data_IF_590899012020
#
_entry.id   IF_590899012020
#
_cell.length_a   1.000
_cell.length_b   1.000
_cell.length_c   1.000
_cell.angle_alpha   90.00
_cell.angle_beta   90.00
_cell.angle_gamma   90.00
#
_symmetry.space_group_name_H-M   'P 1'
#
loop_
_entity.id
_entity.type
_entity.pdbx_description
1 polymer ?
#
# COMPACT_ATOMS: atom_id res chain seq x y z
N UNK A 1 9.38 -6.34 -52.89
CA UNK A 1 8.87 -7.33 -51.80
C UNK A 1 9.55 -6.91 -50.19
N UNK A 2 10.72 -7.26 -49.97
CA UNK A 2 11.76 -6.64 -48.86
C UNK A 2 11.65 -5.44 -48.73
N UNK A 3 11.44 -4.60 -49.50
CA UNK A 3 11.80 -3.09 -49.04
C UNK A 3 10.25 -2.82 -48.30
N UNK A 4 9.30 -3.52 -48.70
CA UNK A 4 8.18 -2.81 -47.95
C UNK A 4 7.80 -3.48 -47.15
N UNK A 5 8.58 -4.27 -46.34
CA UNK A 5 7.82 -5.36 -45.51
C UNK A 5 8.84 -4.02 -44.01
N UNK A 6 9.79 -3.66 -44.59
CA UNK A 6 10.96 -2.69 -43.63
C UNK A 6 10.23 -1.22 -43.64
N UNK A 7 9.31 -1.25 -44.70
CA UNK A 7 8.48 0.55 -44.43
C UNK A 7 7.65 0.16 -43.70
N UNK A 8 6.63 -1.07 -43.72
CA UNK A 8 5.39 -1.30 -42.94
C UNK A 8 6.14 -1.04 -41.48
N UNK A 9 6.70 -1.97 -41.06
CA UNK A 9 7.59 -2.46 -39.93
C UNK A 9 8.29 -0.77 -39.38
N UNK A 10 8.69 -0.23 -40.31
CA UNK A 10 9.25 1.27 -39.74
C UNK A 10 8.17 2.22 -39.40
N UNK A 11 7.00 1.98 -39.81
CA UNK A 11 5.90 3.13 -39.56
C UNK A 11 4.78 2.91 -38.68
N UNK A 12 4.56 1.09 -38.90
CA UNK A 12 4.69 0.25 -37.57
C UNK A 12 5.09 0.62 -35.91
N UNK A 13 6.50 0.89 -36.02
CA UNK A 13 7.31 1.46 -34.64
C UNK A 13 7.27 3.01 -34.49
N UNK A 14 7.03 3.71 -35.56
CA UNK A 14 6.79 5.07 -35.58
C UNK A 14 5.31 5.36 -34.77
N UNK A 15 4.00 4.81 -35.34
CA UNK A 15 2.91 4.53 -34.90
C UNK A 15 3.14 4.34 -33.23
N UNK A 16 3.37 3.05 -32.98
CA UNK A 16 4.12 2.85 -31.21
C UNK A 16 4.71 3.82 -30.91
N UNK A 17 5.38 4.10 -31.21
CA UNK A 17 6.65 5.21 -30.18
C UNK A 17 5.29 6.92 -30.01
N UNK A 18 4.97 7.18 -31.06
CA UNK A 18 3.84 8.52 -31.14
C UNK A 18 2.66 7.98 -29.62
N UNK A 19 2.42 7.00 -29.86
CA UNK A 19 1.16 6.45 -29.02
C UNK A 19 1.30 6.33 -27.55
N UNK A 20 3.04 5.63 -27.85
CA UNK A 20 3.10 5.20 -26.02
C UNK A 20 3.73 6.64 -25.61
N UNK A 21 4.00 7.68 -26.29
CA UNK A 21 4.72 9.03 -25.64
C UNK A 21 3.84 10.05 -26.28
N UNK A 22 2.60 9.77 -26.17
CA UNK A 22 2.00 11.08 -26.71
C UNK A 22 1.08 11.81 -25.54
N UNK A 23 0.96 12.89 -25.21
CA UNK A 23 0.67 13.82 -24.09
C UNK A 23 -0.75 14.44 -24.35
N UNK A 24 -1.53 14.34 -23.60
CA UNK A 24 -2.93 14.84 -23.92
C UNK A 24 -2.82 16.01 -23.37
N UNK A 25 -3.57 17.31 -24.21
CA UNK A 25 -3.44 18.60 -23.77
C UNK A 25 -5.06 18.66 -23.13
N UNK A 26 -5.96 18.11 -22.92
CA UNK A 26 -7.20 18.21 -22.41
C UNK A 26 -7.58 16.84 -21.40
N UNK A 27 -8.75 17.35 -20.75
CA UNK A 27 -9.44 16.33 -20.26
C UNK A 27 -10.52 16.50 -20.50
N UNK A 28 -12.04 15.24 -20.52
CA UNK A 28 -13.29 15.48 -20.56
C UNK A 28 -13.72 14.79 -19.31
N UNK A 29 -14.71 15.50 -18.43
CA UNK A 29 -15.58 15.61 -17.15
C UNK A 29 -16.45 14.66 -17.89
N UNK A 30 -16.61 13.29 -17.45
CA UNK A 30 -17.27 12.45 -18.03
C UNK A 30 -18.60 12.36 -16.83
N UNK A 31 -18.46 12.63 -15.43
CA UNK A 31 -19.65 12.17 -14.56
C UNK A 31 -18.91 13.27 -13.90
N UNK A 32 -20.08 13.11 -12.76
CA UNK A 32 -19.50 14.25 -11.14
C UNK A 32 -20.31 13.75 -10.67
N UNK A 33 -19.56 13.42 -9.61
CA UNK A 33 -20.41 12.85 -8.43
C UNK A 33 -20.31 13.51 -6.84
N UNK A 34 -21.75 14.08 -6.72
CA UNK A 34 -21.84 14.68 -5.55
C UNK A 34 -21.56 14.34 -4.28
N UNK A 35 -20.66 14.35 -3.33
CA UNK A 35 -20.50 13.32 -2.11
C UNK A 35 -21.32 13.88 -1.23
N UNK A 36 -22.00 13.68 -0.60
CA UNK A 36 -21.87 14.45 0.94
C UNK A 36 -21.17 14.71 2.13
N UNK A 37 -20.81 15.85 1.81
CA UNK A 37 -19.70 16.35 3.17
C UNK A 37 -19.92 16.01 4.02
N UNK A 38 -18.81 15.30 4.74
CA UNK A 38 -18.54 14.97 6.61
C UNK A 38 -17.16 15.20 7.14
N UNK A 39 -17.42 16.21 8.37
CA UNK A 39 -16.12 16.84 8.53
C UNK A 39 -15.14 15.27 8.63
N UNK A 40 -13.97 15.64 7.90
CA UNK A 40 -12.73 14.88 8.12
C UNK A 40 -13.01 13.10 7.39
N UNK A 41 -13.71 13.44 6.13
CA UNK A 41 -14.27 12.59 5.02
C UNK A 41 -12.61 12.09 4.67
N UNK A 42 -12.81 11.16 4.47
CA UNK A 42 -11.63 10.49 3.61
C UNK A 42 -11.81 9.66 2.33
N UNK A 43 -11.32 9.86 1.55
CA UNK A 43 -11.53 8.98 0.10
C UNK A 43 -10.33 7.91 -0.36
N UNK A 44 -10.68 6.77 -0.92
CA UNK A 44 -9.73 5.81 -1.80
C UNK A 44 -10.34 4.72 -2.92
N UNK A 45 -9.27 5.09 -3.55
CA UNK A 45 -9.81 4.10 -4.91
C UNK A 45 -10.65 2.75 -4.45
N UNK A 46 -11.16 2.19 -4.82
CA UNK A 46 -12.15 1.00 -4.60
C UNK A 46 -12.65 0.30 -5.33
N UNK A 47 -11.76 -0.93 -6.31
CA UNK A 47 -12.51 -1.87 -7.30
C UNK A 47 -12.26 -0.63 -8.42
N UNK A 48 -13.48 -0.34 -9.19
CA UNK A 48 -14.19 0.30 -10.05
C UNK A 48 -14.52 1.72 -9.95
N UNK A 49 -14.42 2.14 -8.79
CA UNK A 49 -15.09 3.61 -7.95
C UNK A 49 -14.24 4.05 -6.55
N UNK A 50 -15.10 4.43 -5.94
CA UNK A 50 -14.30 5.54 -4.56
C UNK A 50 -15.07 4.81 -3.34
N UNK A 51 -14.56 4.43 -2.10
CA UNK A 51 -14.64 4.35 -0.91
C UNK A 51 -14.59 5.67 -0.19
N UNK A 52 -15.47 5.87 0.67
CA UNK A 52 -15.52 6.94 1.48
C UNK A 52 -15.34 6.78 2.83
N UNK A 53 -14.62 7.06 3.74
CA UNK A 53 -14.80 6.98 5.16
C UNK A 53 -14.73 8.01 6.07
N UNK A 54 -15.08 8.27 7.03
CA UNK A 54 -15.47 8.89 8.00
C UNK A 54 -15.41 8.50 9.36
N UNK A 55 -15.62 9.07 10.33
CA UNK A 55 -15.62 8.57 12.07
C UNK A 55 -17.23 8.04 12.01
N UNK A 56 -18.20 8.35 11.35
CA UNK A 56 -19.52 7.96 11.30
C UNK A 56 -20.06 6.79 10.40
N UNK A 57 -18.91 6.17 9.44
CA UNK A 57 -19.11 5.54 8.36
C UNK A 57 -18.25 5.70 7.30
N UNK A 58 -18.31 4.11 6.59
CA UNK A 58 -17.96 3.86 5.09
C UNK A 58 -18.94 3.71 4.09
N UNK A 59 -19.04 3.92 2.95
CA UNK A 59 -19.39 3.34 1.74
C UNK A 59 -18.92 3.40 0.41
N UNK A 60 -18.97 2.91 -0.54
CA UNK A 60 -18.65 2.81 -1.62
C UNK A 60 -19.48 3.09 -2.61
N UNK A 61 -19.05 4.02 -3.73
CA UNK A 61 -19.37 4.15 -4.94
C UNK A 61 -19.04 3.71 -6.34
N UNK A 62 -19.71 3.13 -7.22
CA UNK A 62 -19.05 2.74 -8.42
C UNK A 62 -18.74 4.11 -9.29
N UNK A 63 -18.36 4.11 -10.68
CA UNK A 63 -17.99 5.07 -11.53
C UNK A 63 -19.31 5.70 -11.97
N UNK A 64 -20.43 4.96 -11.90
CA UNK A 64 -21.51 5.78 -12.48
C UNK A 64 -21.90 6.82 -10.76
N UNK A 65 -21.77 6.83 -10.04
CA UNK A 65 -22.20 7.08 -8.43
C UNK A 65 -23.52 6.22 -7.79
N UNK A 66 -23.20 5.14 -8.33
CA UNK A 66 -24.40 4.03 -7.37
C UNK A 66 -23.82 3.75 -6.88
N UNK A 67 -24.65 3.16 -5.22
CA UNK A 67 -23.93 2.81 -4.40
C UNK A 67 -23.84 1.65 -3.95
N UNK A 68 -22.78 0.85 -3.74
CA UNK A 68 -22.07 -0.67 -4.07
C UNK A 68 -22.65 -1.15 -2.57
N UNK A 69 -22.23 -0.02 -1.22
CA UNK A 69 -23.08 -0.60 0.15
C UNK A 69 -22.50 0.64 0.78
N UNK A 70 -22.87 0.95 2.04
CA UNK A 70 -22.66 1.12 2.93
C UNK A 70 -22.54 1.06 4.37
N UNK A 71 -22.14 1.17 5.29
CA UNK A 71 -22.09 1.00 6.91
C UNK A 71 -21.80 1.82 7.54
N UNK A 72 -22.30 2.06 8.51
CA UNK A 72 -22.48 3.02 9.73
C UNK A 72 -21.74 2.64 11.05
N UNK A 73 -20.72 3.39 11.89
CA UNK A 73 -19.95 2.94 12.79
C UNK A 73 -19.34 4.48 13.32
N UNK A 74 -19.01 4.39 14.67
CA UNK A 74 -18.54 5.74 15.73
C UNK A 74 -17.01 5.17 15.71
N UNK A 75 -16.81 5.91 15.22
CA UNK A 75 -14.75 5.79 15.57
C UNK A 75 -13.93 7.05 15.69
N UNK A 76 -13.19 7.13 16.48
CA UNK A 76 -12.79 8.20 16.71
C UNK A 76 -11.43 8.80 15.71
N UNK A 77 -10.72 7.66 15.63
CA UNK A 77 -9.72 7.48 14.27
C UNK A 77 -9.79 6.45 13.41
N UNK A 78 -10.46 6.84 12.42
CA UNK A 78 -10.47 5.36 11.68
C UNK A 78 -9.71 5.47 10.16
N UNK A 79 -8.76 4.34 10.46
CA UNK A 79 -7.90 4.28 9.34
C UNK A 79 -8.53 2.97 8.62
N UNK A 80 -7.50 2.87 7.50
CA UNK A 80 -8.45 2.02 6.05
C UNK A 80 -7.21 1.40 5.57
N UNK A 81 -7.59 -0.32 5.27
CA UNK A 81 -6.60 -1.00 4.58
C UNK A 81 -7.83 -1.61 3.36
N UNK A 82 -7.45 -2.13 2.47
CA UNK A 82 -7.44 -2.27 0.99
C UNK A 82 -7.17 -3.83 0.37
N UNK A 83 -8.07 -5.01 0.15
CA UNK A 83 -7.27 -5.93 -0.76
C UNK A 83 -8.13 -6.49 -1.54
N UNK A 84 -8.34 -6.05 -2.98
CA UNK A 84 -9.39 -6.50 -3.98
C UNK A 84 -10.99 -5.95 -3.58
N UNK A 85 -11.97 -6.62 -3.27
CA UNK A 85 -13.28 -6.43 -3.05
C UNK A 85 -13.32 -6.34 -1.47
N UNK A 86 -12.42 -6.71 -0.59
CA UNK A 86 -11.97 -6.46 0.66
C UNK A 86 -11.74 -5.02 1.61
N UNK A 87 -12.27 -4.59 2.51
CA UNK A 87 -11.40 -3.52 2.98
C UNK A 87 -11.61 -3.44 4.18
N UNK A 88 -10.73 -2.86 5.49
CA UNK A 88 -11.05 -3.01 6.86
C UNK A 88 -11.16 -1.30 7.08
N UNK A 89 -11.61 -1.09 7.78
CA UNK A 89 -11.62 0.21 8.79
C UNK A 89 -11.91 0.25 10.27
N UNK A 90 -10.36 0.47 11.15
CA UNK A 90 -10.32 -0.03 11.99
C UNK A 90 -10.65 1.55 12.78
N UNK A 91 -10.67 1.24 14.52
CA UNK A 91 -10.27 2.47 15.03
C UNK A 91 -8.95 2.70 16.00
N UNK A 92 -7.76 3.45 15.37
CA UNK A 92 -6.59 3.37 15.97
C UNK A 92 -6.90 3.91 16.97
N UNK A 93 -6.54 3.25 18.00
CA UNK A 93 -5.98 3.45 19.67
C UNK A 93 -7.56 3.23 20.24
N UNK A 94 -8.58 2.95 19.71
CA UNK A 94 -9.52 2.18 19.79
C UNK A 94 -9.78 0.51 19.80
N UNK A 95 -10.98 -0.19 20.11
CA UNK A 95 -10.82 -1.34 20.09
C UNK A 95 -11.92 -2.04 18.98
N UNK A 96 -12.12 -1.25 18.24
CA UNK A 96 -13.44 -2.04 16.99
C UNK A 96 -13.02 -1.70 15.84
N UNK A 97 -13.22 -2.83 14.95
CA UNK A 97 -13.27 -2.82 13.44
C UNK A 97 -14.67 -3.40 12.81
N UNK A 98 -14.37 -2.86 11.83
CA UNK A 98 -15.57 -3.09 10.18
C UNK A 98 -14.76 -3.84 8.94
N UNK A 99 -15.34 -4.93 8.97
CA UNK A 99 -15.13 -5.55 7.37
C UNK A 99 -15.90 -5.47 6.01
N UNK A 100 -15.73 -4.78 5.10
CA UNK A 100 -16.54 -5.33 4.19
C UNK A 100 -16.19 -6.29 3.04
N UNK A 101 -17.15 -6.87 2.73
CA UNK A 101 -16.83 -7.78 1.73
C UNK A 101 -17.18 -7.34 0.32
N UNK A 102 -17.47 -5.83 0.30
CA UNK A 102 -18.06 -5.51 -1.54
C UNK A 102 -19.56 -5.38 -1.70
N UNK A 103 -20.18 -5.99 -0.82
CA UNK A 103 -21.52 -5.74 -1.16
C UNK A 103 -22.43 -5.58 0.20
N UNK A 104 -21.84 -5.94 1.52
CA UNK A 104 -22.46 -5.87 2.84
C UNK A 104 -22.69 -4.88 3.83
N UNK A 105 -23.06 -4.24 4.63
CA UNK A 105 -23.24 -3.44 5.53
C UNK A 105 -21.80 -3.39 6.56
N UNK A 106 -21.06 -4.47 6.68
CA UNK A 106 -19.76 -4.50 7.44
C UNK A 106 -20.14 -5.52 8.33
N UNK A 107 -19.19 -6.38 8.52
CA UNK A 107 -18.75 -7.47 9.56
C UNK A 107 -18.21 -6.56 10.92
N UNK A 108 -18.73 -6.24 12.45
CA UNK A 108 -18.33 -6.01 13.36
C UNK A 108 -17.28 -6.89 13.90
N UNK A 109 -15.95 -6.63 14.41
CA UNK A 109 -15.13 -7.46 15.43
C UNK A 109 -14.28 -6.14 16.41
N UNK A 110 -14.59 -6.27 17.38
CA UNK A 110 -13.75 -6.09 19.04
C UNK A 110 -13.06 -6.99 19.16
N UNK A 111 -11.88 -6.08 19.60
CA UNK A 111 -10.49 -6.41 20.50
C UNK A 111 -10.26 -6.29 21.90
N UNK A 112 -9.61 -6.94 22.29
CA UNK A 112 -9.67 -7.06 23.86
C UNK A 112 -8.83 -5.77 24.11
N UNK A 113 -7.73 -5.42 23.03
CA UNK A 113 -6.56 -4.56 23.34
C UNK A 113 -7.10 -3.12 22.24
N UNK A 114 -6.43 -2.13 22.18
CA UNK A 114 -6.15 -1.05 21.59
C UNK A 114 -5.72 -1.50 20.33
N UNK A 115 -5.96 -0.97 18.81
CA UNK A 115 -5.75 -1.42 17.73
C UNK A 115 -4.64 -0.32 16.90
N UNK A 116 -3.38 -0.76 16.83
CA UNK A 116 -2.66 -0.07 16.30
C UNK A 116 -2.49 0.22 14.83
N UNK A 117 -2.68 -1.52 14.13
CA UNK A 117 -2.88 -0.98 12.49
C UNK A 117 -4.20 -2.56 12.56
N UNK A 118 -4.37 -2.63 11.39
CA UNK A 118 -5.04 -3.73 10.72
C UNK A 118 -4.87 -3.86 9.29
N UNK A 119 -5.01 -4.81 8.76
CA UNK A 119 -4.77 -5.02 7.05
C UNK A 119 -6.41 -6.26 6.91
N UNK A 120 -5.96 -6.41 5.96
CA UNK A 120 -6.81 -7.66 4.97
C UNK A 120 -6.75 -8.27 4.13
N UNK A 121 -7.09 -9.49 4.03
CA UNK A 121 -6.60 -10.22 2.62
C UNK A 121 -7.64 -10.14 1.60
N UNK A 122 -7.42 -10.69 0.58
CA UNK A 122 -8.59 -11.11 -0.39
C UNK A 122 -9.38 -12.38 -0.13
N UNK A 123 -9.55 -12.68 1.08
CA UNK A 123 -10.66 -14.01 1.03
C UNK A 123 -11.36 -12.89 2.15
N UNK A 124 -11.01 -11.55 3.13
CA UNK A 124 -11.61 -10.57 3.95
C UNK A 124 -10.93 -11.19 5.59
N UNK A 125 -9.75 -11.86 5.48
CA UNK A 125 -9.15 -12.21 7.01
C UNK A 125 -8.45 -11.24 6.98
N UNK A 126 -8.67 -11.05 8.62
CA UNK A 126 -7.59 -9.46 8.94
C UNK A 126 -6.18 -10.02 10.02
N UNK A 127 -5.54 -9.17 9.73
CA UNK A 127 -4.20 -8.97 10.55
C UNK A 127 -4.80 -8.11 11.45
N UNK A 128 -4.07 -7.65 12.83
CA UNK A 128 -4.17 -6.71 13.73
C UNK A 128 -3.44 -6.67 14.71
N UNK A 129 -2.90 -5.62 14.74
CA UNK A 129 -1.50 -5.17 15.79
C UNK A 129 -2.28 -3.91 16.82
N UNK A 130 -2.12 -5.28 17.95
CA UNK A 130 -2.46 -4.84 19.44
C UNK A 130 -1.59 -3.85 20.35
N UNK A 131 -2.02 -3.05 21.02
CA UNK A 131 -1.11 -3.02 21.92
C UNK A 131 -1.79 -3.22 23.65
N UNK A 132 -0.65 -3.97 24.37
CA UNK A 132 -1.33 -4.57 25.35
C UNK A 132 -0.12 -3.94 26.43
N UNK A 133 -0.62 -3.97 27.27
CA UNK A 133 0.70 -3.00 28.32
C UNK A 133 1.93 -3.17 28.86
N UNK A 134 2.26 -4.76 28.36
CA UNK A 134 3.65 -5.07 28.74
C UNK A 134 4.66 -5.20 27.33
N UNK A 135 3.52 -5.47 26.16
CA UNK A 135 3.96 -6.29 24.96
C UNK A 135 2.82 -5.74 23.77
N UNK A 136 3.15 -6.26 22.28
CA UNK A 136 2.45 -5.77 21.35
C UNK A 136 2.05 -7.59 21.09
N UNK A 137 0.56 -7.67 20.39
CA UNK A 137 0.54 -8.79 19.87
C UNK A 137 0.11 -8.58 18.69
N UNK A 138 -0.19 -9.67 17.46
CA UNK A 138 -1.00 -9.29 16.35
C UNK A 138 -1.28 -10.47 16.18
N UNK A 139 -3.01 -10.19 15.89
CA UNK A 139 -3.87 -11.17 16.07
C UNK A 139 -4.30 -11.27 15.01
N UNK A 140 -5.00 -12.69 14.29
CA UNK A 140 -5.42 -12.90 12.82
C UNK A 140 -6.39 -13.89 13.13
N UNK A 141 -7.94 -12.96 12.12
CA UNK A 141 -9.65 -13.25 12.43
C UNK A 141 -9.68 -13.53 11.09
N UNK A 142 -10.80 -14.84 11.36
CA UNK A 142 -11.69 -14.90 9.97
C UNK A 142 -12.91 -14.37 10.31
N UNK A 143 -13.60 -13.00 9.98
CA UNK A 143 -14.86 -12.48 10.23
C UNK A 143 -15.96 -13.21 10.00
N UNK A 144 -15.77 -13.97 9.01
CA UNK A 144 -16.97 -14.85 8.17
C UNK A 144 -16.92 -16.34 8.56
N UNK A 145 -16.17 -16.42 9.75
CA UNK A 145 -15.95 -17.18 10.11
C UNK A 145 -17.68 -17.50 11.18
N UNK A 146 -18.38 -18.88 11.31
CA UNK A 146 -19.61 -18.29 12.23
C UNK A 146 -19.08 -18.16 13.80
N UNK A 147 -18.06 -17.98 14.67
CA UNK A 147 -17.44 -18.00 15.22
C UNK A 147 -16.81 -16.79 15.49
N UNK A 148 -16.75 -16.21 14.98
CA UNK A 148 -15.46 -14.69 14.63
C UNK A 148 -13.93 -15.17 15.03
N UNK A 149 -13.49 -16.14 14.52
CA UNK A 149 -12.61 -17.22 15.18
C UNK A 149 -11.25 -16.57 15.39
N UNK A 150 -10.65 -16.68 15.97
CA UNK A 150 -9.23 -16.25 16.12
C UNK A 150 -8.24 -17.35 15.69
N UNK A 151 -7.26 -16.92 14.31
CA UNK A 151 -7.13 -18.23 14.08
C UNK A 151 -5.74 -18.26 14.19
N UNK A 152 -4.98 -16.94 14.62
CA UNK A 152 -3.60 -17.00 15.08
C UNK A 152 -3.11 -15.36 15.95
N UNK A 153 -2.44 -16.32 16.79
CA UNK A 153 -2.19 -14.86 18.15
C UNK A 153 -0.63 -15.09 18.05
N UNK A 154 0.08 -13.85 17.49
CA UNK A 154 1.39 -13.84 17.86
C UNK A 154 1.93 -13.14 18.78
N UNK A 155 2.83 -13.14 20.01
CA UNK A 155 2.92 -12.39 21.26
C UNK A 155 4.34 -12.04 20.14
N UNK A 156 4.62 -10.11 20.50
CA UNK A 156 5.95 -9.67 19.86
C UNK A 156 6.88 -9.72 21.39
N UNK A 157 8.09 -9.92 21.50
CA UNK A 157 8.82 -9.83 22.71
C UNK A 157 9.38 -7.99 22.67
N UNK A 158 9.46 -8.01 24.00
CA UNK A 158 10.00 -6.63 24.55
C UNK A 158 11.59 -6.44 23.84
N UNK A 159 12.39 -7.31 23.54
CA UNK A 159 13.45 -7.89 23.13
C UNK A 159 13.57 -7.53 21.54
N UNK A 160 12.35 -8.18 20.70
CA UNK A 160 12.26 -7.95 19.60
C UNK A 160 11.76 -6.37 18.97
N UNK A 161 11.87 -5.49 20.10
CA UNK A 161 11.47 -3.90 19.76
C UNK A 161 9.84 -3.83 19.96
N UNK A 162 9.50 -2.51 19.28
CA UNK A 162 7.97 -2.05 19.35
C UNK A 162 7.77 -1.86 17.88
N UNK A 163 6.19 -2.89 17.55
CA UNK A 163 6.03 -3.27 16.20
C UNK A 163 5.49 -2.22 15.73
N UNK A 164 5.92 -1.71 14.45
CA UNK A 164 6.03 0.22 13.74
C UNK A 164 5.37 -0.36 12.27
N UNK A 165 4.92 -1.53 11.94
CA UNK A 165 4.28 -1.99 10.64
C UNK A 165 4.43 -3.22 10.41
N UNK A 166 3.07 -3.87 10.42
CA UNK A 166 2.60 -4.84 9.75
C UNK A 166 1.90 -5.25 8.23
N UNK A 167 2.11 -5.97 7.79
CA UNK A 167 1.07 -6.59 6.16
C UNK A 167 0.92 -7.69 6.36
N UNK A 168 -0.37 -8.19 5.89
CA UNK A 168 -0.85 -9.37 5.66
C UNK A 168 -0.80 -9.96 4.51
N UNK A 169 -0.07 -11.06 3.86
CA UNK A 169 -0.22 -11.79 2.26
C UNK A 169 -1.86 -11.95 2.27
N UNK A 170 -1.85 -11.17 0.56
CA UNK A 170 -3.26 -11.07 0.11
C UNK A 170 -3.91 -12.51 -0.17
N UNK A 171 -3.35 -13.46 0.09
CA UNK A 171 -3.73 -14.75 0.67
C UNK A 171 -4.03 -15.27 1.99
N UNK A 172 -3.76 -14.46 3.09
CA UNK A 172 -4.10 -14.05 3.73
C UNK A 172 -3.28 -15.23 4.76
N UNK A 173 -2.57 -16.30 4.54
CA UNK A 173 -1.53 -17.41 5.01
C UNK A 173 -0.50 -16.48 5.65
N UNK A 174 -0.11 -15.14 5.56
CA UNK A 174 1.53 -14.66 6.42
C UNK A 174 1.38 -13.43 7.03
N UNK A 175 2.02 -12.85 8.07
CA UNK A 175 2.17 -11.39 8.04
C UNK A 175 3.54 -11.40 8.02
N UNK A 176 3.63 -10.28 7.60
CA UNK A 176 5.19 -9.39 7.52
C UNK A 176 4.74 -8.68 9.40
N UNK A 177 6.47 -8.06 9.92
CA UNK A 177 5.65 -6.96 11.01
C UNK A 177 7.78 -6.57 10.68
N UNK A 178 7.37 -5.44 10.59
CA UNK A 178 8.77 -4.53 10.87
C UNK A 178 8.81 -3.95 12.73
N UNK A 179 9.61 -4.25 13.24
CA UNK A 179 10.12 -3.85 14.94
C UNK A 179 11.27 -2.90 14.81
N UNK A 180 11.09 -1.48 15.85
CA UNK A 180 12.18 -1.07 16.27
C UNK A 180 12.80 -0.95 17.46
N UNK A 181 13.91 -1.56 17.59
CA UNK A 181 14.60 -1.64 18.78
C UNK A 181 15.35 -0.43 19.24
N UNK A 182 15.60 0.23 20.63
CA UNK A 182 16.59 0.81 21.05
C UNK A 182 17.39 0.15 22.26
N UNK A 183 18.53 -0.33 21.56
CA UNK A 183 19.49 -0.82 22.32
C UNK A 183 20.67 0.27 22.60
N UNK A 184 21.31 0.35 23.96
CA UNK A 184 22.31 1.22 24.16
C UNK A 184 22.42 2.41 23.25
N UNK A 185 21.45 2.88 22.92
CA UNK A 185 21.47 4.33 22.16
C UNK A 185 21.32 4.17 20.87
N UNK A 186 21.29 2.65 20.37
CA UNK A 186 21.32 2.93 18.61
C UNK A 186 20.14 2.46 18.65
N UNK A 187 19.12 2.99 17.40
CA UNK A 187 18.10 2.71 16.91
C UNK A 187 18.93 1.35 15.77
N UNK A 188 17.98 0.20 15.54
CA UNK A 188 17.82 -0.87 14.76
C UNK A 188 16.16 -1.02 14.38
N UNK A 189 16.02 -1.85 13.45
CA UNK A 189 14.68 -2.18 12.89
C UNK A 189 15.08 -3.72 12.70
N UNK A 190 13.87 -4.61 13.27
CA UNK A 190 13.97 -6.25 13.12
C UNK A 190 12.72 -6.07 12.01
N UNK A 191 12.87 -7.19 11.25
CA UNK A 191 11.63 -7.75 10.09
C UNK A 191 11.64 -9.20 10.40
N UNK A 192 10.36 -9.55 11.19
CA UNK A 192 9.82 -10.96 11.03
C UNK A 192 8.61 -11.20 9.93
N UNK A 193 8.95 -12.46 9.66
CA UNK A 193 8.06 -13.47 8.53
C UNK A 193 7.20 -14.29 9.26
N UNK A 194 6.18 -14.44 8.57
CA UNK A 194 5.29 -15.32 9.35
C UNK A 194 4.51 -15.81 8.42
N UNK A 195 4.21 -17.22 8.46
CA UNK A 195 3.32 -18.05 7.28
C UNK A 195 2.94 -18.94 8.28
N UNK A 196 1.55 -19.10 8.41
CA UNK A 196 0.38 -19.75 9.09
C UNK A 196 -0.19 -21.11 8.38
N UNK A 197 0.74 -21.66 7.14
CA UNK A 197 0.57 -22.35 6.48
C UNK A 197 1.83 -23.88 7.29
N UNK A 198 1.15 -25.26 7.03
CA UNK A 198 2.35 -26.21 7.47
C UNK A 198 3.58 -25.98 7.29
N UNK A 199 4.33 -24.72 6.69
CA UNK A 199 5.59 -24.50 6.61
C UNK A 199 5.99 -23.68 7.94
N UNK A 200 5.39 -23.24 8.50
CA UNK A 200 5.44 -22.07 9.95
C UNK A 200 5.08 -22.86 11.00
N UNK A 201 4.42 -24.41 10.90
CA UNK A 201 4.26 -25.49 12.29
C UNK A 201 5.22 -25.49 12.91
N UNK A 202 6.02 -25.66 12.41
CA UNK A 202 6.96 -26.54 13.83
C UNK A 202 8.19 -24.82 14.29
N UNK A 203 7.84 -23.95 14.30
CA UNK A 203 9.02 -22.29 14.16
C UNK A 203 7.56 -21.55 14.58
N UNK A 204 6.89 -22.14 15.47
CA UNK A 204 5.88 -20.39 15.82
C UNK A 204 5.44 -19.67 14.90
N UNK A 205 4.94 -20.28 13.67
CA UNK A 205 4.75 -19.38 12.28
C UNK A 205 6.20 -18.65 11.98
N UNK A 206 7.54 -18.61 12.58
CA UNK A 206 8.48 -17.86 12.08
C UNK A 206 9.25 -18.30 10.95
N UNK A 207 9.43 -18.35 10.23
CA UNK A 207 9.98 -18.31 8.68
C UNK A 207 10.74 -17.49 8.26
N UNK A 208 11.40 -16.41 8.99
CA UNK A 208 12.69 -15.45 8.22
C UNK A 208 12.12 -14.75 9.19
N UNK A 209 13.78 -13.72 9.59
CA UNK A 209 14.07 -12.18 10.26
C UNK A 209 15.38 -12.31 9.56
N UNK A 210 15.40 -10.91 9.97
CA UNK A 210 16.06 -9.95 9.37
C UNK A 210 15.97 -8.54 10.36
N UNK A 211 17.60 -8.56 10.62
CA UNK A 211 18.00 -7.47 11.55
C UNK A 211 18.28 -6.72 10.46
N UNK A 212 18.33 -4.84 10.38
CA UNK A 212 18.99 -3.77 10.21
C UNK A 212 19.36 -2.79 11.14
N UNK A 213 20.58 -2.77 10.91
CA UNK A 213 21.70 -2.19 12.60
C UNK A 213 21.78 -0.47 12.29
N UNK A 214 21.52 -0.02 10.84
CA UNK A 214 21.89 1.19 10.46
C UNK A 214 20.85 1.85 9.80
N UNK A 215 18.87 1.40 10.09
CA UNK A 215 17.72 2.12 9.45
C UNK A 215 17.19 1.81 10.08
N UNK A 216 15.85 2.74 9.74
CA UNK A 216 14.48 2.57 10.68
C UNK A 216 13.77 1.91 9.32
N UNK A 217 13.16 0.43 9.03
CA UNK A 217 12.13 0.14 8.46
C UNK A 217 10.61 0.35 8.88
N UNK A 218 10.46 1.39 7.87
CA UNK A 218 8.67 2.27 8.61
C UNK A 218 7.73 1.62 8.28
N UNK A 219 7.93 0.50 6.94
CA UNK A 219 6.38 0.44 6.35
C UNK A 219 7.16 -0.96 5.30
N UNK A 220 6.46 -1.72 5.98
CA UNK A 220 6.63 -3.13 5.21
C UNK A 220 5.43 -3.96 4.28
N UNK A 221 5.02 -4.06 2.91
CA UNK A 221 3.88 -4.59 2.23
C UNK A 221 4.18 -5.42 1.53
N UNK A 222 3.15 -6.19 1.17
CA UNK A 222 3.12 -7.44 -0.15
C UNK A 222 2.98 -6.85 -0.83
N UNK A 223 3.63 -7.31 -2.17
CA UNK A 223 3.13 -6.86 -3.60
C UNK A 223 2.01 -7.77 -3.93
N UNK A 224 2.42 -9.19 -3.69
CA UNK A 224 1.05 -10.18 -4.34
C UNK A 224 1.94 -11.03 -2.87
N UNK A 225 1.76 -12.88 -3.31
CA UNK A 225 1.56 -13.56 -2.28
C UNK A 225 3.17 -14.13 -2.35
N UNK A 226 3.68 -13.95 -3.38
CA UNK A 226 5.29 -14.57 -3.30
C UNK A 226 6.34 -12.66 -3.00
N UNK A 227 5.95 -12.11 -3.08
CA UNK A 227 6.99 -10.63 -3.14
C UNK A 227 6.22 -10.03 -2.05
N UNK A 228 7.17 -9.20 -1.60
CA UNK A 228 7.13 -8.10 -0.34
C UNK A 228 8.22 -7.20 -0.56
N UNK A 229 8.25 -5.82 -0.24
CA UNK A 229 8.82 -4.36 -0.40
C UNK A 229 8.74 -4.19 1.57
N UNK A 230 10.23 -4.18 1.02
CA UNK A 230 10.70 -3.36 2.84
C UNK A 230 11.15 -1.34 2.92
N UNK A 231 10.18 -0.65 2.93
CA UNK A 231 10.92 0.69 3.34
C UNK A 231 11.58 1.27 3.74
N UNK A 232 12.72 2.19 3.78
CA UNK A 232 13.34 2.74 5.06
C UNK A 232 13.81 4.25 4.44
N UNK A 233 14.20 5.01 5.94
CA UNK A 233 14.29 6.36 5.26
C UNK A 233 15.53 6.14 4.50
N UNK A 234 16.71 5.13 4.03
CA UNK A 234 17.56 5.19 2.97
C UNK A 234 17.31 4.79 1.80
N UNK A 235 15.95 3.91 1.99
CA UNK A 235 15.36 3.28 0.45
C UNK A 235 14.75 2.06 0.55
N UNK A 236 14.86 1.13 -0.36
CA UNK A 236 13.79 -0.31 0.15
C UNK A 236 14.63 -1.31 -0.47
N UNK A 237 13.70 -2.56 0.12
CA UNK A 237 14.61 -3.62 -0.57
C UNK A 237 13.02 -4.29 -0.77
N UNK A 238 13.57 -5.81 -1.87
CA UNK A 238 12.68 -6.32 -2.23
C UNK A 238 12.88 -7.61 -1.63
N UNK A 239 11.78 -8.64 -1.70
CA UNK A 239 12.36 -9.55 -1.00
C UNK A 239 11.23 -11.03 -1.87
N UNK A 240 11.74 -11.85 -1.71
CA UNK A 240 10.31 -13.27 -2.70
C UNK A 240 10.68 -14.19 -2.13
N UNK A 241 9.76 -15.00 -2.29
CA UNK A 241 9.33 -16.48 -1.48
C UNK A 241 9.23 -16.43 -0.31
N UNK A 242 7.73 -16.30 0.26
CA UNK A 242 7.14 -15.75 1.55
C UNK A 242 7.51 -16.51 2.42
N UNK A 243 7.00 -18.10 1.68
CA UNK A 243 7.50 -19.47 2.65
C UNK A 243 8.93 -19.76 2.97
N UNK A 244 9.91 -18.46 2.35
CA UNK A 244 11.17 -18.73 2.89
C UNK A 244 11.95 -17.89 2.15
N UNK A 245 11.37 -16.44 3.51
CA UNK A 245 11.80 -15.25 2.64
C UNK A 245 13.18 -14.70 2.14
N UNK A 246 13.57 -14.16 1.29
CA UNK A 246 15.14 -14.09 0.71
C UNK A 246 15.00 -12.47 0.04
N UNK A 247 16.19 -11.37 0.44
CA UNK A 247 16.05 -10.92 -0.12
C UNK A 247 17.03 -10.57 -1.55
N UNK A 248 15.79 -10.19 -2.62
CA UNK A 248 16.66 -10.10 -3.68
C UNK A 248 17.21 -8.98 -4.42
N UNK A 249 16.66 -7.79 -3.72
CA UNK A 249 17.14 -6.84 -4.31
C UNK A 249 17.11 -6.05 -2.60
N UNK A 250 18.04 -4.74 -3.10
CA UNK A 250 17.95 -3.18 -2.37
C UNK A 250 18.79 -2.33 -2.99
N UNK A 251 17.45 -1.39 -2.97
CA UNK A 251 18.45 0.02 -3.33
C UNK A 251 18.26 0.85 -1.94
N UNK A 252 19.51 1.83 -1.98
CA UNK A 252 19.67 3.14 -0.71
C UNK A 252 20.19 3.95 -1.84
N UNK A 253 19.56 5.37 -1.29
CA UNK A 253 20.04 6.63 -1.48
C UNK A 253 20.52 7.94 -0.08
N UNK A 254 21.60 7.87 -0.82
CA UNK A 254 22.46 9.01 -0.07
C UNK A 254 21.37 10.42 0.35
N UNK A 255 20.27 10.13 0.34
CA UNK A 255 19.18 11.58 -0.05
C UNK A 255 17.97 11.39 0.54
N UNK A 256 17.48 11.57 1.44
CA UNK A 256 15.77 12.08 1.74
C UNK A 256 15.27 11.28 0.88
N UNK A 257 14.20 10.42 1.48
CA UNK A 257 12.87 9.57 0.19
C UNK A 257 11.88 10.80 0.74
N UNK A 258 11.25 11.80 -0.40
CA UNK A 258 10.41 12.19 0.19
C UNK A 258 9.14 11.40 -0.23
N UNK A 259 8.96 10.29 -1.28
CA UNK A 259 7.56 9.45 -0.94
C UNK A 259 7.71 7.74 -1.72
N UNK A 260 7.26 7.34 -1.37
CA UNK A 260 7.16 5.96 -1.54
C UNK A 260 5.97 5.45 -2.01
N UNK A 261 5.63 4.14 -3.04
CA UNK A 261 4.50 4.54 -3.54
C UNK A 261 4.91 2.99 -4.40
N UNK A 262 3.44 2.14 -4.63
CA UNK A 262 3.66 1.14 -5.36
C UNK A 262 1.89 0.61 -5.71
N UNK A 263 2.71 -0.57 -6.50
CA UNK A 263 1.47 -1.76 -6.75
C UNK A 263 2.19 -3.11 -7.05
N UNK A 264 0.98 -3.86 -7.12
CA UNK A 264 1.46 -5.55 -7.53
C UNK A 264 2.91 -5.74 -8.23
N UNK A 265 3.41 -4.74 -9.66
CA UNK A 265 3.80 -5.20 -10.06
C UNK A 265 5.41 -3.91 -10.22
N UNK A 266 5.05 -3.07 -9.50
CA UNK A 266 6.10 -1.47 -9.49
C UNK A 266 6.35 -1.11 -8.01
N UNK A 267 7.57 -0.68 -7.74
CA UNK A 267 7.63 0.20 -6.72
C UNK A 267 7.95 1.59 -7.19
N UNK A 268 7.61 2.64 -6.74
CA UNK A 268 8.40 3.84 -6.80
C UNK A 268 8.66 4.45 -5.49
N UNK A 269 9.53 5.04 -5.54
CA UNK A 269 10.34 6.31 -4.90
C UNK A 269 10.85 7.38 -5.56
N UNK A 270 10.30 8.54 -4.61
CA UNK A 270 10.95 10.15 -4.68
C UNK A 270 12.40 10.16 -4.17
N UNK A 271 13.10 10.82 -4.61
CA UNK A 271 14.45 10.72 -3.52
C UNK A 271 14.08 12.31 -3.83
N UNK A 272 14.50 13.17 -2.61
CA UNK A 272 14.85 14.81 -2.43
C UNK A 272 16.70 15.10 -3.88
N UNK A 273 16.07 16.53 -4.74
CA UNK A 273 17.13 16.51 -5.26
C UNK A 273 18.54 17.41 -5.01
N UNK A 274 19.07 17.79 -5.98
CA UNK A 274 20.20 18.58 -5.22
C UNK A 274 19.83 20.23 -5.12
N UNK A 275 18.66 20.43 -5.80
CA UNK A 275 17.97 21.80 -6.05
C UNK A 275 16.81 21.81 -5.23
N UNK A 276 16.80 23.12 -4.28
CA UNK A 276 15.30 23.15 -3.40
C UNK A 276 14.15 22.81 -4.33
N UNK A 277 12.75 22.18 -4.09
CA UNK A 277 11.88 22.36 -4.94
C UNK A 277 11.85 21.60 -5.95
N UNK A 278 12.99 20.53 -6.06
CA UNK A 278 13.13 19.28 -6.98
C UNK A 278 13.31 17.92 -6.21
N UNK A 279 13.00 17.02 -7.07
CA UNK A 279 12.87 15.69 -6.79
C UNK A 279 13.39 14.67 -7.65
N UNK A 280 13.76 13.32 -7.53
CA UNK A 280 13.61 12.40 -8.67
C UNK A 280 13.20 11.33 -8.63
N UNK A 281 11.95 11.10 -9.17
CA UNK A 281 11.33 9.55 -9.57
C UNK A 281 11.73 8.59 -10.13
N UNK A 282 11.88 7.49 -9.04
CA UNK A 282 12.20 5.93 -10.07
C UNK A 282 11.49 5.13 -9.56
N UNK A 283 11.38 4.08 -10.81
CA UNK A 283 10.30 3.32 -11.09
C UNK A 283 11.12 2.33 -11.05
N UNK A 284 10.66 1.38 -10.19
CA UNK A 284 11.46 -0.44 -10.61
C UNK A 284 10.48 -1.19 -10.54
N UNK A 285 10.00 -2.71 -10.89
CA UNK A 285 9.89 -3.61 -11.16
C UNK A 285 9.71 -4.84 -10.20
N UNK A 286 9.06 -5.15 -9.69
CA UNK A 286 9.52 -6.27 -8.28
C UNK A 286 10.68 -7.07 -8.94
N UNK A 287 11.43 -7.64 -9.46
CA UNK A 287 13.22 -8.04 -9.67
C UNK A 287 14.32 -6.78 -9.42
N UNK A 288 13.39 -5.89 -9.39
CA UNK A 288 14.60 -4.65 -8.93
C UNK A 288 15.27 -4.38 -10.22
N UNK A 289 14.57 -4.34 -11.45
CA UNK A 289 15.11 -3.95 -12.65
C UNK A 289 14.35 -2.37 -12.75
N UNK A 290 15.70 -1.35 -13.03
CA UNK A 290 14.76 0.25 -12.93
C UNK A 290 14.01 0.57 -14.29
N UNK A 291 13.05 1.06 -14.30
CA UNK A 291 12.11 1.01 -15.25
C UNK A 291 12.36 2.14 -16.19
N UNK A 292 11.73 3.47 -15.17
CA UNK A 292 12.59 4.76 -15.46
C UNK A 292 12.85 5.43 -14.36
N UNK A 293 13.55 6.71 -14.80
CA UNK A 293 14.15 8.04 -13.95
C UNK A 293 13.71 9.19 -14.33
N UNK A 294 13.00 9.77 -13.67
CA UNK A 294 12.40 11.29 -14.35
C UNK A 294 12.69 12.17 -13.23
N UNK A 295 13.18 13.58 -13.36
CA UNK A 295 13.69 14.46 -12.43
C UNK A 295 11.47 15.09 -12.50
N UNK A 296 11.39 15.72 -11.00
CA UNK A 296 9.79 15.67 -10.72
C UNK A 296 10.34 16.65 -9.60
N UNK A 297 8.99 17.90 -9.75
CA UNK A 297 8.81 18.95 -8.59
C UNK A 297 8.76 18.19 -7.12
N UNK A 298 8.86 19.10 -6.30
CA UNK A 298 8.17 18.93 -4.74
C UNK A 298 7.46 19.42 -4.33
N UNK A 299 6.46 19.70 -4.57
CA UNK A 299 5.28 20.57 -4.48
C UNK A 299 3.97 19.55 -4.64
N UNK A 300 3.99 18.06 -4.32
CA UNK A 300 2.78 16.88 -3.92
C UNK A 300 2.67 17.11 -2.73
N UNK A 301 1.57 16.79 -2.66
CA UNK A 301 0.83 16.33 -1.85
C UNK A 301 0.92 14.70 -1.14
N UNK A 302 0.61 13.83 -2.33
CA UNK A 302 0.11 12.56 -2.14
C UNK A 302 0.96 11.91 -3.70
N UNK A 303 1.51 10.67 -3.56
CA UNK A 303 1.68 10.25 -4.89
C UNK A 303 1.26 8.67 -5.05
N UNK A 304 0.59 8.29 -5.54
CA UNK A 304 -0.01 6.62 -5.58
C UNK A 304 -0.01 5.76 -6.98
N UNK A 305 0.14 4.73 -6.89
CA UNK A 305 0.42 4.09 -8.23
C UNK A 305 -1.44 3.10 -8.21
N UNK A 306 -1.58 2.96 -9.86
CA UNK A 306 -2.63 2.24 -10.05
C UNK A 306 -2.64 1.93 -11.16
N UNK A 307 -3.01 0.94 -12.05
CA UNK A 307 -3.32 0.86 -13.34
C UNK A 307 -2.41 0.73 -13.86
N UNK A 308 -1.22 0.69 -13.47
CA UNK A 308 0.73 0.61 -14.84
C UNK A 308 0.74 2.64 -14.72
N UNK A 309 -0.22 3.66 -13.90
CA UNK A 309 -0.09 4.87 -14.19
C UNK A 309 0.11 5.60 -12.59
N UNK A 310 1.31 6.35 -12.63
CA UNK A 310 1.22 7.08 -11.38
C UNK A 310 0.58 8.28 -11.16
N UNK A 311 -0.57 8.58 -10.07
CA UNK A 311 -1.10 9.79 -9.80
C UNK A 311 -0.25 10.61 -8.57
N UNK A 312 0.21 12.10 -9.04
CA UNK A 312 0.95 12.86 -8.01
C UNK A 312 -0.11 13.97 -7.84
N UNK A 313 -0.35 14.18 -6.70
CA UNK A 313 -1.48 15.35 -6.54
C UNK A 313 -0.46 16.13 -5.86
N UNK A 314 -0.68 17.66 -6.75
CA UNK A 314 -0.35 18.69 -5.74
C UNK A 314 -1.68 19.73 -5.61
N UNK A 315 -0.93 20.76 -4.81
CA UNK A 315 -2.47 21.81 -4.54
C UNK A 315 -2.81 22.47 -5.40
N UNK A 316 -2.54 22.49 -6.55
CA UNK A 316 -2.82 22.84 -7.92
C UNK A 316 -3.57 21.50 -8.38
N UNK A 317 -3.17 20.65 -8.51
CA UNK A 317 -4.13 19.34 -9.58
C UNK A 317 -3.50 18.08 -9.11
N UNK A 318 -3.56 17.44 -10.22
CA UNK A 318 -2.84 16.44 -10.45
C UNK A 318 -2.08 16.03 -11.53
N UNK A 319 -0.75 15.43 -11.43
CA UNK A 319 -0.07 14.88 -12.43
C UNK A 319 -0.35 13.46 -12.51
N UNK A 320 -0.13 13.08 -13.42
CA UNK A 320 -0.83 11.15 -14.49
C UNK A 320 0.86 10.91 -15.38
N UNK A 321 1.79 10.07 -14.61
CA UNK A 321 2.98 9.52 -15.51
C UNK A 321 2.32 8.19 -15.48
N UNK A 322 2.33 7.45 -16.91
CA UNK A 322 2.78 6.23 -17.27
C UNK A 322 3.87 5.70 -16.49
N UNK A 323 3.77 4.26 -16.55
CA UNK A 323 5.11 3.43 -16.02
C UNK A 323 6.35 3.58 -16.90
N UNK A 324 6.80 3.86 -18.15
CA UNK A 324 7.81 4.38 -18.91
C UNK A 324 8.25 5.90 -18.66
N UNK A 325 7.54 6.85 -17.54
CA UNK A 325 8.24 8.08 -16.69
C UNK A 325 7.05 9.13 -17.60
N UNK A 326 6.38 8.92 -18.93
CA UNK A 326 5.98 9.87 -19.68
C UNK A 326 4.54 10.38 -18.83
N UNK A 327 4.54 11.61 -18.62
CA UNK A 327 4.04 12.80 -18.12
C UNK A 327 2.30 12.48 -19.01
N UNK A 328 1.46 12.17 -18.70
CA UNK A 328 0.40 12.22 -19.82
C UNK A 328 -0.43 13.14 -20.02
N UNK A 329 -0.59 13.23 -18.58
CA UNK A 329 -2.29 14.79 -17.97
C UNK A 329 -1.19 15.53 -16.87
N UNK A 330 -2.02 17.05 -17.02
CA UNK A 330 -1.64 17.71 -16.11
C UNK A 330 -3.01 18.68 -15.69
N UNK A 331 -3.52 18.32 -14.57
CA UNK A 331 -4.33 18.79 -14.02
C UNK A 331 -4.20 20.09 -13.56
N UNK A 332 -5.07 21.42 -13.61
CA UNK A 332 -4.47 22.39 -12.79
C UNK A 332 -5.29 22.86 -12.47
N UNK A 333 -7.15 22.37 -12.49
CA UNK A 333 -7.58 23.15 -11.53
C UNK A 333 -8.55 21.76 -10.65
N UNK A 334 -7.99 21.62 -9.70
CA UNK A 334 -8.91 20.95 -8.59
C UNK A 334 -10.01 22.62 -7.63
N UNK A 335 -11.24 22.43 -8.47
CA UNK A 335 -12.64 23.04 -7.67
C UNK A 335 -12.87 21.90 -6.76
N UNK A 336 -12.20 21.91 -5.32
CA UNK A 336 -12.83 21.48 -4.64
C UNK A 336 -14.15 21.44 -3.39
#
# INVERSE_FOLDING_TARGET
AASDVYKRQVILAAVIYFYVNHQYSSYEVKNTIALKKSSGMKCSAYQNGVLRYSRDGAAAVDRDGNEMWNGSYDMENPALDICEKYAVVADIQGKSLYVYNGSDSGTKLTTDYPILQACVSKQGVVAVLLEDQSSNVIQVYNPYDDNKKLLVEIPTNVEEGYPVSIDLSPDGTGVICASICVTSGAVKSQVAFYDFTDVGKNTNCLVGAQEYKDRIVAEVKYLDEDHATLFSEKGFSLWKNMKKPKQVFKKDWNREILSAFYDDRYIGVIAAGSKKGSGRMYLFNTSGGKVFERQVATDFTNVTMADEEIYMVTTEGCKIYRKNGVETVSYTHLTL
#
